data_IF_382730450031
#
_entry.id   IF_382730450031
#
_cell.length_a   1.000
_cell.length_b   1.000
_cell.length_c   1.000
_cell.angle_alpha   90.00
_cell.angle_beta   90.00
_cell.angle_gamma   90.00
#
_symmetry.space_group_name_H-M   'P 1'
#
loop_
_entity.id
_entity.type
_entity.pdbx_description
1 polymer ?
#
# COMPACT_ATOMS: atom_id res chain seq x y z
N UNK A 1 23.98 14.71 -25.45
CA UNK A 1 22.88 14.87 -24.34
C UNK A 1 22.74 16.08 -23.92
N UNK A 2 21.47 16.56 -24.69
CA UNK A 2 21.67 18.48 -23.56
C UNK A 2 21.42 18.74 -21.80
N UNK A 3 22.86 19.55 -22.15
CA UNK A 3 23.16 19.56 -20.63
C UNK A 3 22.06 20.07 -19.84
N UNK A 4 21.09 21.04 -20.38
CA UNK A 4 20.00 21.90 -19.26
C UNK A 4 19.01 21.22 -19.14
N UNK A 5 18.52 19.87 -20.29
CA UNK A 5 17.12 19.52 -20.44
C UNK A 5 17.41 17.79 -20.23
N UNK A 6 18.49 17.36 -20.47
CA UNK A 6 18.68 16.02 -20.45
C UNK A 6 17.57 15.08 -21.46
N UNK A 7 17.15 13.78 -20.78
CA UNK A 7 15.95 13.37 -21.70
C UNK A 7 15.20 12.94 -20.95
N UNK A 8 13.37 13.33 -22.19
CA UNK A 8 12.33 12.83 -21.33
C UNK A 8 12.26 11.20 -21.88
N UNK A 9 11.47 10.63 -20.95
CA UNK A 9 11.00 9.14 -21.25
C UNK A 9 9.31 9.36 -20.99
N UNK A 10 8.85 8.80 -22.04
CA UNK A 10 7.09 8.37 -21.51
C UNK A 10 6.87 7.24 -21.73
N UNK A 11 6.41 6.72 -20.85
CA UNK A 11 5.89 5.31 -20.80
C UNK A 11 4.24 4.88 -20.23
N UNK A 12 3.62 3.70 -20.39
CA UNK A 12 2.20 3.55 -19.67
C UNK A 12 2.83 2.66 -18.73
N UNK A 13 2.11 2.65 -17.74
CA UNK A 13 1.76 1.35 -17.13
C UNK A 13 0.55 0.87 -16.02
N UNK A 14 0.05 0.14 -15.56
CA UNK A 14 -1.23 -0.28 -14.69
C UNK A 14 -0.97 0.83 -13.04
N UNK A 15 -2.35 1.19 -13.03
CA UNK A 15 -2.78 2.07 -12.15
C UNK A 15 -1.43 1.55 -10.88
N UNK A 16 -0.97 3.04 -9.70
CA UNK A 16 0.08 2.32 -9.01
C UNK A 16 -0.75 3.23 -7.86
N UNK A 17 -0.87 2.49 -6.87
CA UNK A 17 -1.62 2.87 -5.66
C UNK A 17 -0.45 3.07 -4.58
N UNK A 18 -0.29 4.36 -3.86
CA UNK A 18 0.79 4.84 -3.05
C UNK A 18 0.43 4.44 -2.03
N UNK A 19 0.90 3.44 -0.63
CA UNK A 19 -0.09 3.30 0.61
C UNK A 19 1.09 3.32 1.15
N UNK A 20 0.74 3.81 2.47
CA UNK A 20 2.18 3.75 3.60
C UNK A 20 1.44 3.63 5.04
N UNK A 21 2.32 2.46 6.18
CA UNK A 21 1.23 1.72 6.96
C UNK A 21 2.60 2.78 8.51
N UNK A 22 2.20 3.39 9.34
CA UNK A 22 3.11 3.46 10.13
C UNK A 22 2.71 2.69 11.13
N UNK A 23 4.18 2.75 12.10
CA UNK A 23 4.59 1.45 12.93
C UNK A 23 4.54 2.27 14.50
N UNK A 24 4.29 1.96 15.87
CA UNK A 24 4.00 2.33 16.90
C UNK A 24 5.67 2.04 17.68
N UNK A 25 6.64 2.33 16.83
CA UNK A 25 7.79 2.46 17.16
C UNK A 25 8.85 3.62 16.24
N UNK A 26 9.84 4.02 16.66
CA UNK A 26 10.92 4.61 16.31
C UNK A 26 12.40 4.10 15.62
N UNK A 27 11.77 2.29 16.04
CA UNK A 27 13.25 1.64 15.27
C UNK A 27 12.79 0.99 13.68
N UNK A 28 14.13 1.98 13.02
CA UNK A 28 13.88 2.29 11.66
C UNK A 28 14.51 0.55 11.11
N UNK A 29 15.19 0.01 12.00
CA UNK A 29 15.45 -1.52 11.70
C UNK A 29 14.11 -2.81 11.27
N UNK A 30 13.10 -2.07 12.32
CA UNK A 30 11.84 -2.57 12.42
C UNK A 30 11.62 -2.85 10.80
N UNK A 31 10.89 -1.04 10.08
CA UNK A 31 9.86 -1.00 9.13
C UNK A 31 10.96 -1.86 7.67
N UNK A 32 11.87 -1.41 8.18
CA UNK A 32 13.17 -1.81 7.09
C UNK A 32 12.84 -3.45 6.81
N UNK A 33 13.19 -4.56 8.11
CA UNK A 33 12.92 -5.64 8.28
C UNK A 33 11.35 -6.15 7.33
N UNK A 34 10.24 -5.51 8.05
CA UNK A 34 9.27 -5.43 7.58
C UNK A 34 9.05 -5.37 6.02
N UNK A 35 9.55 -4.20 5.32
CA UNK A 35 9.78 -4.14 4.31
C UNK A 35 10.40 -4.87 3.18
N UNK A 36 10.89 -5.17 3.92
CA UNK A 36 11.89 -6.39 3.10
C UNK A 36 10.74 -7.40 2.61
N UNK A 37 10.01 -8.25 4.23
CA UNK A 37 9.40 -9.49 3.70
C UNK A 37 8.16 -9.07 3.05
N UNK A 38 7.90 -7.58 2.90
CA UNK A 38 6.46 -7.31 2.12
C UNK A 38 6.74 -7.15 0.65
N UNK A 39 7.49 -6.93 0.33
CA UNK A 39 8.11 -6.56 -1.11
C UNK A 39 8.54 -7.91 -1.42
N UNK A 40 7.78 -7.90 -3.11
CA UNK A 40 8.53 -8.95 -3.67
C UNK A 40 9.92 -9.30 -4.05
N UNK A 41 11.01 -8.07 -4.21
CA UNK A 41 11.63 -8.72 -4.36
C UNK A 41 12.60 -8.99 -3.00
N UNK A 42 12.01 -9.43 -1.86
CA UNK A 42 12.38 -9.93 -0.83
C UNK A 42 11.90 -11.28 -0.32
N UNK A 43 11.11 -11.47 -1.34
CA UNK A 43 10.44 -12.84 -1.47
C UNK A 43 8.75 -12.88 -0.66
N UNK A 44 8.66 -11.66 -0.76
CA UNK A 44 7.23 -11.05 -0.09
C UNK A 44 5.93 -11.37 -1.36
N UNK A 45 4.90 -10.30 -1.13
CA UNK A 45 3.79 -10.10 -2.13
C UNK A 45 4.21 -9.64 -3.40
N UNK A 46 3.66 -10.47 -4.31
CA UNK A 46 4.10 -9.66 -6.21
C UNK A 46 3.35 -8.76 -6.28
N UNK A 47 3.68 -7.38 -6.94
CA UNK A 47 3.19 -6.69 -7.23
C UNK A 47 3.45 -5.36 -5.87
N UNK A 48 3.84 -6.08 -4.94
CA UNK A 48 4.49 -4.34 -3.94
C UNK A 48 5.92 -4.41 -4.22
N UNK A 49 6.18 -3.18 -4.18
CA UNK A 49 7.46 -2.60 -3.88
C UNK A 49 7.02 -1.66 -2.31
N UNK A 50 8.16 -1.92 -1.74
CA UNK A 50 8.62 -1.32 0.09
C UNK A 50 9.47 -1.33 0.24
N UNK A 51 9.57 0.15 1.38
CA UNK A 51 10.92 0.45 2.10
C UNK A 51 10.41 0.91 3.31
N UNK A 52 11.24 1.28 4.14
CA UNK A 52 11.47 1.56 5.54
C UNK A 52 11.98 2.87 5.85
N UNK A 53 11.21 3.95 6.41
CA UNK A 53 11.12 4.95 6.18
C UNK A 53 11.18 5.48 7.70
N UNK A 54 12.05 6.51 8.08
CA UNK A 54 11.78 7.36 9.04
C UNK A 54 11.30 8.40 9.04
N UNK A 55 10.39 9.19 10.09
CA UNK A 55 9.12 9.76 10.38
C UNK A 55 9.94 10.47 11.23
N UNK A 56 10.82 11.35 11.28
CA UNK A 56 11.65 11.95 12.56
C UNK A 56 10.78 12.98 13.09
N UNK A 57 9.74 14.10 12.53
CA UNK A 57 9.26 14.62 13.28
C UNK A 57 7.95 13.86 14.19
N UNK A 58 7.62 12.55 13.83
CA UNK A 58 6.64 11.85 14.48
C UNK A 58 6.95 11.23 15.94
N UNK A 59 8.60 10.94 15.45
CA UNK A 59 9.63 10.13 16.43
C UNK A 59 8.55 8.48 16.46
N UNK A 60 8.17 8.42 14.89
CA UNK A 60 8.09 6.83 14.20
C UNK A 60 8.43 6.83 12.89
N UNK A 61 8.32 4.85 12.77
CA UNK A 61 8.38 4.90 11.53
C UNK A 61 7.35 4.11 10.73
N UNK A 62 7.64 4.13 9.38
CA UNK A 62 6.83 3.91 8.37
C UNK A 62 7.17 2.64 7.32
N UNK A 63 6.39 1.86 6.81
CA UNK A 63 6.79 1.24 6.09
C UNK A 63 5.95 1.48 4.38
N UNK A 64 6.78 2.05 4.13
CA UNK A 64 6.14 2.87 2.61
C UNK A 64 5.97 1.89 1.04
N UNK A 65 5.08 2.05 1.29
CA UNK A 65 4.58 0.65 -0.37
C UNK A 65 4.33 1.40 -1.53
N UNK A 66 4.55 0.83 -2.66
CA UNK A 66 3.99 0.83 -3.74
C UNK A 66 3.32 -0.40 -4.56
N UNK A 67 1.87 -0.40 -4.61
CA UNK A 67 0.84 -1.85 -5.15
C UNK A 67 1.14 -1.26 -6.21
N UNK A 68 1.90 -2.23 -7.83
CA UNK A 68 1.94 -2.21 -8.88
C UNK A 68 0.65 -2.58 -9.80
N UNK A 69 0.28 -3.50 -9.09
CA UNK A 69 -1.09 -3.60 -9.58
C UNK A 69 -2.00 -4.63 -8.25
N UNK A 70 -3.36 -3.45 -8.00
CA UNK A 70 -3.89 -3.68 -6.97
C UNK A 70 -5.01 -4.98 -7.17
N UNK A 71 -5.10 -5.11 -8.76
CA UNK A 71 -6.07 -6.34 -9.17
C UNK A 71 -5.83 -7.75 -8.79
N UNK A 72 -4.54 -7.86 -8.44
CA UNK A 72 -3.44 -8.90 -8.40
C UNK A 72 -2.88 -9.39 -6.85
N UNK A 73 -2.94 -7.97 -5.82
CA UNK A 73 -1.97 -8.10 -4.49
C UNK A 73 -3.00 -6.79 -3.98
N UNK A 74 -4.54 -7.01 -3.59
CA UNK A 74 -5.15 -5.97 -2.83
C UNK A 74 -4.43 -5.63 -1.56
N UNK A 75 -4.63 -3.96 -1.58
CA UNK A 75 -4.45 -2.88 -0.22
C UNK A 75 -4.11 -4.11 0.93
N UNK A 76 -5.69 -4.67 1.43
CA UNK A 76 -5.66 -5.01 2.56
C UNK A 76 -4.70 -6.33 2.92
N UNK A 77 -4.00 -7.04 1.77
CA UNK A 77 -3.27 -8.08 1.38
C UNK A 77 -2.32 -7.53 2.61
N UNK A 78 -1.74 -6.87 2.01
CA UNK A 78 -0.20 -5.71 2.24
C UNK A 78 -0.59 -5.75 3.70
N UNK A 79 -1.56 -4.66 3.95
CA UNK A 79 -1.89 -4.27 5.27
C UNK A 79 -1.64 -5.49 5.98
N UNK A 80 -2.40 -6.37 6.06
CA UNK A 80 -2.38 -7.58 7.19
C UNK A 80 -1.36 -8.52 7.07
N UNK A 81 -0.61 -8.18 6.32
CA UNK A 81 1.21 -9.04 6.02
C UNK A 81 1.76 -7.99 6.72
N UNK A 82 2.05 -6.83 6.80
CA UNK A 82 2.67 -5.74 7.97
C UNK A 82 1.57 -5.82 9.17
N UNK A 83 0.51 -6.24 9.53
CA UNK A 83 0.15 -6.52 10.90
C UNK A 83 0.99 -7.65 11.39
N UNK A 84 0.49 -8.68 10.75
CA UNK A 84 1.45 -9.65 10.93
C UNK A 84 3.02 -9.81 11.61
N UNK A 85 3.79 -9.36 10.70
CA UNK A 85 5.18 -9.04 10.68
C UNK A 85 5.40 -8.30 11.57
N UNK A 86 4.69 -7.04 12.28
CA UNK A 86 5.08 -5.80 12.77
C UNK A 86 4.90 -6.82 14.63
N UNK A 87 3.63 -7.52 14.43
CA UNK A 87 3.51 -8.42 15.44
C UNK A 87 4.61 -9.30 16.32
N UNK A 88 5.43 -9.76 15.20
CA UNK A 88 6.73 -10.46 15.68
C UNK A 88 7.60 -9.49 16.29
N UNK A 89 7.35 -7.98 15.91
CA UNK A 89 8.15 -7.57 16.81
C UNK A 89 8.10 -6.75 18.04
N UNK A 90 6.68 -7.18 18.20
CA UNK A 90 5.86 -6.27 19.52
C UNK A 90 5.38 -4.95 19.21
N UNK A 91 5.37 -4.85 17.91
CA UNK A 91 4.75 -3.85 17.29
C UNK A 91 3.58 -3.57 16.77
N UNK A 92 2.53 -2.37 17.09
CA UNK A 92 1.42 -1.98 16.36
C UNK A 92 1.33 -1.25 15.03
N UNK A 93 0.71 -1.13 14.32
CA UNK A 93 -0.14 -0.42 13.34
C UNK A 93 -0.69 0.82 13.79
N UNK A 94 -0.28 1.88 13.66
CA UNK A 94 -1.48 3.01 14.27
C UNK A 94 -2.21 3.67 13.31
N UNK A 95 -2.12 3.70 12.05
CA UNK A 95 -2.59 4.32 11.12
C UNK A 95 -1.73 4.01 9.64
N UNK A 96 -3.08 4.57 8.34
CA UNK A 96 -2.39 4.41 7.27
C UNK A 96 -2.30 5.27 6.13
N UNK A 97 -1.83 5.38 5.66
CA UNK A 97 -1.73 7.01 5.02
C UNK A 97 -1.67 6.55 3.29
N UNK A 98 -2.96 7.07 2.55
CA UNK A 98 -2.92 7.04 1.14
C UNK A 98 -2.09 8.33 0.71
N UNK A 99 -1.41 8.26 -0.55
CA UNK A 99 -0.83 9.03 -1.37
C UNK A 99 -1.50 9.64 -2.50
N UNK A 100 -2.10 10.52 -2.89
CA UNK A 100 -2.82 11.27 -4.22
C UNK A 100 -4.13 10.05 -3.96
N UNK A 101 -4.33 9.48 -5.16
CA UNK A 101 -5.64 8.91 -5.43
C UNK A 101 -5.33 7.14 -5.73
N UNK A 102 -6.83 6.76 -4.94
CA UNK A 102 -7.49 5.19 -5.39
C UNK A 102 -7.79 4.46 -6.59
N UNK A 103 -8.64 3.46 -7.58
CA UNK A 103 -9.28 3.30 -8.19
C UNK A 103 -10.25 2.87 -6.89
N UNK A 104 -11.67 2.78 -7.51
CA UNK A 104 -12.62 2.67 -6.63
C UNK A 104 -12.64 0.83 -6.18
N UNK A 105 -12.18 0.36 -6.79
CA UNK A 105 -12.12 -1.11 -7.00
C UNK A 105 -11.63 -1.46 -5.58
N UNK A 106 -10.31 -0.57 -5.66
CA UNK A 106 -9.32 -1.43 -4.52
C UNK A 106 -9.88 -1.11 -3.16
N UNK A 107 -10.60 0.31 -3.46
CA UNK A 107 -11.19 0.24 -2.02
C UNK A 107 -12.15 -0.22 -1.48
N UNK A 108 -13.28 -0.62 -2.49
CA UNK A 108 -14.09 -1.79 -2.47
C UNK A 108 -13.74 -2.98 -1.78
N UNK A 109 -12.98 -3.74 -2.17
CA UNK A 109 -12.21 -5.13 -2.25
C UNK A 109 -12.02 -5.13 -0.50
N UNK A 110 -10.99 -3.56 -0.32
CA UNK A 110 -10.37 -3.82 1.20
C UNK A 110 -11.82 -3.53 2.10
N UNK A 111 -12.74 -2.70 2.02
CA UNK A 111 -13.97 -2.95 2.79
C UNK A 111 -14.80 -3.87 2.80
N UNK A 112 -14.92 -4.87 1.88
CA UNK A 112 -15.41 -5.88 1.54
C UNK A 112 -15.14 -7.12 2.50
N UNK A 113 -13.18 -7.29 2.57
CA UNK A 113 -12.45 -7.65 3.15
C UNK A 113 -12.89 -7.69 4.70
N UNK A 114 -12.73 -6.67 5.31
CA UNK A 114 -12.79 -6.13 6.82
C UNK A 114 -14.37 -6.54 7.25
N UNK A 115 -15.16 -6.10 6.40
CA UNK A 115 -16.58 -5.80 7.05
C UNK A 115 -17.02 -7.38 6.52
N UNK A 116 -16.00 -8.16 5.86
CA UNK A 116 -16.73 -9.36 6.01
C UNK A 116 -18.50 -9.55 5.70
N UNK A 117 -18.74 -8.71 4.83
CA UNK A 117 -20.34 -8.58 4.19
C UNK A 117 -20.41 -9.96 3.20
N UNK A 118 -21.42 -10.60 3.63
CA UNK A 118 -21.98 -12.15 2.21
C UNK A 118 -22.32 -11.42 1.23
N UNK A 119 -21.81 -12.53 0.57
CA UNK A 119 -22.11 -12.22 -1.13
C UNK A 119 -21.98 -10.36 -1.50
N UNK A 120 -21.04 -9.99 -0.84
CA UNK A 120 -21.04 -7.93 -1.15
C UNK A 120 -20.93 -8.11 -2.57
N UNK A 121 -21.76 -7.15 -3.56
CA UNK A 121 -21.45 -6.83 -5.08
C UNK A 121 -20.75 -5.28 -5.14
N UNK A 122 -19.70 -5.21 -5.94
CA UNK A 122 -19.32 -3.49 -6.06
C UNK A 122 -20.74 -2.70 -6.70
N UNK A 123 -21.73 -2.94 -7.33
CA UNK A 123 -22.99 -2.58 -7.51
C UNK A 123 -23.76 -1.94 -6.48
N UNK A 124 -23.61 -2.40 -5.34
CA UNK A 124 -24.28 -1.79 -4.40
C UNK A 124 -23.57 -0.99 -3.60
N UNK A 125 -22.66 -0.68 -3.99
CA UNK A 125 -21.82 0.48 -3.52
C UNK A 125 -22.57 2.29 -4.62
N UNK A 126 -23.28 3.05 -3.91
CA UNK A 126 -24.02 3.69 -4.52
C UNK A 126 -22.93 4.71 -5.78
N UNK A 127 -21.37 5.15 -5.97
CA UNK A 127 -20.97 5.57 -6.75
C UNK A 127 -21.25 5.20 -7.50
N UNK A 128 -20.45 3.88 -7.39
CA UNK A 128 -20.47 3.05 -8.91
C UNK A 128 -21.60 2.72 -10.25
N UNK A 129 -22.53 3.06 -9.48
CA UNK A 129 -24.30 3.39 -10.62
C UNK A 129 -24.14 5.11 -11.08
N UNK A 130 -23.28 5.35 -10.48
CA UNK A 130 -22.91 7.21 -11.34
C UNK A 130 -21.72 7.19 -12.45
N UNK A 131 -21.04 5.89 -12.20
CA UNK A 131 -20.00 6.20 -12.96
C UNK A 131 -19.98 5.51 -14.74
N UNK A 132 -20.94 4.85 -14.50
CA UNK A 132 -21.50 4.09 -16.19
C UNK A 132 -22.35 4.57 -17.14
N UNK A 133 -22.35 5.84 -15.93
CA UNK A 133 -22.97 7.01 -17.11
C UNK A 133 -21.54 7.94 -18.20
#
# INVERSE_FOLDING_TARGET
MNAKSGVTGVAARFHLIAFNVNLNTDRLEVAQAIAKKVRHIGGGLRFVKGIGLALEEKGQVQVSMNLVNFEKTAIYQALEMIRSEAKRYGVSVVNTELIGLLPLQALVDSAAYYMQIEDFKPEQVLETLLIEE
#
